data_IF_947769372903
#
_entry.id   IF_947769372903
#
_cell.length_a   1.000
_cell.length_b   1.000
_cell.length_c   1.000
_cell.angle_alpha   90.00
_cell.angle_beta   90.00
_cell.angle_gamma   90.00
#
_symmetry.space_group_name_H-M   'P 1'
#
loop_
_entity.id
_entity.type
_entity.pdbx_description
1 polymer ?
2 water ?
#
# COMPACT_ATOMS: atom_id res chain seq x y z
N UNK A 1 -34.70 15.77 -14.21
CA UNK A 1 -34.57 14.35 -14.69
C UNK A 1 -34.14 13.42 -13.55
N UNK A 2 -34.85 12.33 -13.32
CA UNK A 2 -34.47 11.46 -12.23
C UNK A 2 -34.04 10.05 -12.59
N UNK A 3 -33.93 9.73 -13.88
CA UNK A 3 -33.54 8.38 -14.24
C UNK A 3 -32.05 8.34 -14.54
N UNK A 4 -31.25 7.67 -13.70
CA UNK A 4 -29.83 7.64 -13.99
C UNK A 4 -29.55 7.27 -15.44
N UNK A 5 -30.27 6.27 -15.93
CA UNK A 5 -30.13 5.77 -17.30
C UNK A 5 -30.25 6.88 -18.34
N UNK A 6 -31.24 7.75 -18.13
CA UNK A 6 -31.51 8.88 -19.00
C UNK A 6 -30.41 9.90 -18.80
N UNK A 7 -30.10 10.20 -17.54
CA UNK A 7 -29.06 11.16 -17.19
C UNK A 7 -27.82 10.76 -17.94
N UNK A 8 -27.48 9.48 -17.88
CA UNK A 8 -26.30 8.99 -18.55
C UNK A 8 -26.45 9.05 -20.05
N UNK A 9 -27.68 8.80 -20.51
CA UNK A 9 -28.00 8.82 -21.93
C UNK A 9 -27.68 10.22 -22.45
N UNK A 10 -28.15 11.24 -21.74
CA UNK A 10 -27.89 12.63 -22.13
C UNK A 10 -26.43 12.94 -21.98
N UNK A 11 -25.86 12.45 -20.88
CA UNK A 11 -24.45 12.67 -20.59
C UNK A 11 -23.61 12.37 -21.82
N UNK A 12 -24.02 11.38 -22.61
CA UNK A 12 -23.23 11.05 -23.77
C UNK A 12 -23.51 12.00 -24.92
N UNK A 13 -24.78 12.20 -25.22
CA UNK A 13 -25.11 13.08 -26.33
C UNK A 13 -24.49 14.46 -26.16
N UNK A 14 -24.21 14.86 -24.92
CA UNK A 14 -23.65 16.20 -24.72
C UNK A 14 -22.15 16.28 -24.69
N UNK A 15 -21.52 15.40 -23.91
CA UNK A 15 -20.07 15.41 -23.81
C UNK A 15 -19.40 15.05 -25.12
N UNK A 16 -19.58 15.91 -26.10
CA UNK A 16 -19.02 15.72 -27.43
C UNK A 16 -18.58 17.08 -28.02
N UNK A 17 -17.34 17.14 -28.52
CA UNK A 17 -16.80 18.36 -29.11
C UNK A 17 -17.72 18.82 -30.25
N UNK A 18 -18.18 20.06 -30.15
CA UNK A 18 -19.09 20.64 -31.13
C UNK A 18 -18.36 21.27 -32.29
N UNK A 19 -19.00 21.29 -33.46
CA UNK A 19 -18.41 21.86 -34.66
C UNK A 19 -19.45 22.43 -35.63
N UNK A 20 -18.98 23.23 -36.57
CA UNK A 20 -19.89 23.82 -37.53
C UNK A 20 -20.70 24.91 -36.90
N UNK A 21 -21.95 25.05 -37.33
CA UNK A 21 -22.83 26.07 -36.79
C UNK A 21 -23.04 25.91 -35.28
N UNK A 22 -22.93 24.66 -34.83
CA UNK A 22 -23.10 24.39 -33.41
C UNK A 22 -21.97 25.04 -32.66
N UNK A 23 -20.74 24.66 -33.01
CA UNK A 23 -19.57 25.22 -32.37
C UNK A 23 -19.69 26.74 -32.33
N UNK A 24 -20.18 27.32 -33.42
CA UNK A 24 -20.33 28.76 -33.51
C UNK A 24 -21.43 29.29 -32.62
N UNK A 25 -22.61 28.71 -32.74
CA UNK A 25 -23.75 29.17 -31.96
C UNK A 25 -23.63 28.92 -30.47
N UNK A 26 -23.29 27.69 -30.09
CA UNK A 26 -23.18 27.31 -28.69
C UNK A 26 -21.86 27.63 -27.95
N UNK A 27 -21.98 28.32 -26.81
CA UNK A 27 -20.81 28.66 -26.01
C UNK A 27 -19.83 27.50 -25.85
N UNK A 28 -18.60 27.82 -25.43
CA UNK A 28 -17.51 26.85 -25.29
C UNK A 28 -17.82 25.38 -25.04
N UNK A 29 -16.85 24.54 -25.40
CA UNK A 29 -16.92 23.08 -25.26
C UNK A 29 -16.80 22.58 -23.83
N UNK A 30 -15.74 22.99 -23.15
CA UNK A 30 -15.52 22.57 -21.78
C UNK A 30 -16.79 22.77 -20.99
N UNK A 31 -17.54 23.82 -21.29
CA UNK A 31 -18.80 24.07 -20.60
C UNK A 31 -19.70 22.87 -20.80
N UNK A 32 -19.58 22.24 -21.96
CA UNK A 32 -20.40 21.09 -22.30
C UNK A 32 -19.93 19.85 -21.54
N UNK A 33 -18.64 19.56 -21.62
CA UNK A 33 -18.08 18.41 -20.94
C UNK A 33 -18.38 18.51 -19.45
N UNK A 34 -18.28 19.70 -18.89
CA UNK A 34 -18.59 19.86 -17.47
C UNK A 34 -20.04 19.45 -17.30
N UNK A 35 -20.89 19.94 -18.19
CA UNK A 35 -22.31 19.65 -18.18
C UNK A 35 -22.52 18.14 -18.23
N UNK A 36 -21.67 17.45 -18.97
CA UNK A 36 -21.75 16.01 -19.08
C UNK A 36 -21.30 15.42 -17.74
N UNK A 37 -20.15 15.87 -17.26
CA UNK A 37 -19.63 15.41 -15.98
C UNK A 37 -20.75 15.51 -14.94
N UNK A 38 -21.20 16.74 -14.74
CA UNK A 38 -22.25 16.98 -13.79
C UNK A 38 -23.43 15.99 -13.95
N UNK A 39 -23.65 15.51 -15.17
CA UNK A 39 -24.76 14.57 -15.39
C UNK A 39 -24.42 13.19 -14.86
N UNK A 40 -23.24 12.68 -15.19
CA UNK A 40 -22.87 11.36 -14.71
C UNK A 40 -22.86 11.34 -13.19
N UNK A 41 -22.29 12.37 -12.60
CA UNK A 41 -22.21 12.50 -11.15
C UNK A 41 -23.61 12.44 -10.52
N UNK A 42 -24.57 13.07 -11.17
CA UNK A 42 -25.93 13.06 -10.68
C UNK A 42 -26.45 11.62 -10.75
N UNK A 43 -26.01 10.91 -11.77
CA UNK A 43 -26.43 9.52 -11.92
C UNK A 43 -25.68 8.67 -10.90
N UNK A 44 -24.37 8.87 -10.81
CA UNK A 44 -23.56 8.12 -9.88
C UNK A 44 -24.16 8.21 -8.50
N UNK A 45 -24.57 9.41 -8.12
CA UNK A 45 -25.17 9.64 -6.82
C UNK A 45 -26.49 8.91 -6.60
N UNK A 46 -27.35 8.90 -7.61
CA UNK A 46 -28.62 8.20 -7.48
C UNK A 46 -28.26 6.73 -7.30
N UNK A 47 -27.31 6.26 -8.09
CA UNK A 47 -26.90 4.87 -8.00
C UNK A 47 -26.32 4.58 -6.64
N UNK A 48 -25.49 5.48 -6.13
CA UNK A 48 -24.88 5.27 -4.83
C UNK A 48 -25.98 5.17 -3.81
N UNK A 49 -26.91 6.11 -3.84
CA UNK A 49 -28.03 6.09 -2.92
C UNK A 49 -28.72 4.72 -2.99
N UNK A 50 -28.98 4.24 -4.19
CA UNK A 50 -29.64 2.96 -4.39
C UNK A 50 -28.77 1.75 -4.04
N UNK A 51 -27.52 1.97 -3.68
CA UNK A 51 -26.61 0.88 -3.32
C UNK A 51 -26.26 0.01 -4.50
N UNK A 52 -26.16 0.62 -5.68
CA UNK A 52 -25.81 -0.15 -6.88
C UNK A 52 -24.32 -0.06 -7.14
N UNK A 53 -23.65 0.64 -6.22
CA UNK A 53 -22.20 0.88 -6.21
C UNK A 53 -21.41 0.67 -7.50
N UNK A 54 -21.31 -0.55 -8.01
CA UNK A 54 -20.58 -0.74 -9.24
C UNK A 54 -21.11 0.20 -10.33
N UNK A 55 -22.39 0.54 -10.28
CA UNK A 55 -22.97 1.44 -11.26
C UNK A 55 -22.61 2.89 -10.90
N UNK A 56 -22.42 3.13 -9.60
CA UNK A 56 -22.04 4.47 -9.13
C UNK A 56 -20.57 4.66 -9.48
N UNK A 57 -19.78 3.63 -9.24
CA UNK A 57 -18.37 3.73 -9.56
C UNK A 57 -18.22 3.88 -11.06
N UNK A 58 -18.94 3.06 -11.81
CA UNK A 58 -18.86 3.13 -13.26
C UNK A 58 -19.37 4.47 -13.75
N UNK A 59 -20.29 5.07 -12.99
CA UNK A 59 -20.83 6.35 -13.36
C UNK A 59 -19.77 7.40 -13.16
N UNK A 60 -19.16 7.41 -11.97
CA UNK A 60 -18.12 8.37 -11.65
C UNK A 60 -16.97 8.31 -12.63
N UNK A 61 -16.59 7.11 -13.04
CA UNK A 61 -15.50 6.99 -14.00
C UNK A 61 -15.85 7.90 -15.16
N UNK A 62 -17.03 7.72 -15.73
CA UNK A 62 -17.46 8.54 -16.85
C UNK A 62 -17.27 9.99 -16.48
N UNK A 63 -17.98 10.44 -15.43
CA UNK A 63 -17.90 11.82 -14.96
C UNK A 63 -16.47 12.30 -14.91
N UNK A 64 -15.62 11.55 -14.21
CA UNK A 64 -14.22 11.88 -14.08
C UNK A 64 -13.59 12.17 -15.43
N UNK A 65 -13.69 11.21 -16.32
CA UNK A 65 -13.12 11.40 -17.64
C UNK A 65 -13.72 12.60 -18.36
N UNK A 66 -14.99 12.89 -18.11
CA UNK A 66 -15.59 14.04 -18.76
C UNK A 66 -14.86 15.25 -18.18
N UNK A 67 -14.75 15.26 -16.87
CA UNK A 67 -14.10 16.34 -16.14
C UNK A 67 -12.70 16.60 -16.64
N UNK A 68 -11.98 15.59 -17.08
CA UNK A 68 -10.66 15.91 -17.56
C UNK A 68 -10.72 16.39 -19.00
N UNK A 69 -11.73 15.97 -19.74
CA UNK A 69 -11.83 16.46 -21.12
C UNK A 69 -12.19 17.94 -21.05
N UNK A 70 -12.75 18.34 -19.90
CA UNK A 70 -13.15 19.72 -19.69
C UNK A 70 -11.96 20.47 -19.11
N UNK A 71 -10.97 19.73 -18.64
CA UNK A 71 -9.80 20.37 -18.08
C UNK A 71 -10.02 20.90 -16.67
N UNK A 72 -10.34 19.98 -15.77
CA UNK A 72 -10.53 20.30 -14.38
C UNK A 72 -9.84 19.12 -13.76
N UNK A 73 -8.53 19.07 -13.91
CA UNK A 73 -7.75 17.94 -13.41
C UNK A 73 -8.03 17.62 -11.96
N UNK A 74 -8.05 18.64 -11.12
CA UNK A 74 -8.30 18.33 -9.72
C UNK A 74 -9.70 17.76 -9.55
N UNK A 75 -10.73 18.51 -9.94
CA UNK A 75 -12.10 18.02 -9.82
C UNK A 75 -12.12 16.57 -10.31
N UNK A 76 -11.31 16.26 -11.31
CA UNK A 76 -11.26 14.89 -11.83
C UNK A 76 -10.79 13.92 -10.76
N UNK A 77 -9.48 13.80 -10.58
CA UNK A 77 -8.95 12.89 -9.57
C UNK A 77 -9.82 12.81 -8.32
N UNK A 78 -10.31 13.96 -7.86
CA UNK A 78 -11.18 13.97 -6.69
C UNK A 78 -12.33 13.01 -6.94
N UNK A 79 -12.85 13.06 -8.17
CA UNK A 79 -13.92 12.20 -8.60
C UNK A 79 -13.44 10.75 -8.71
N UNK A 80 -12.21 10.57 -9.18
CA UNK A 80 -11.68 9.21 -9.26
C UNK A 80 -11.69 8.59 -7.88
N UNK A 81 -11.37 9.38 -6.86
CA UNK A 81 -11.38 8.84 -5.49
C UNK A 81 -12.79 8.38 -5.15
N UNK A 82 -13.77 9.15 -5.60
CA UNK A 82 -15.17 8.83 -5.35
C UNK A 82 -15.56 7.54 -6.03
N UNK A 83 -15.00 7.33 -7.22
CA UNK A 83 -15.30 6.12 -7.96
C UNK A 83 -14.60 4.98 -7.24
N UNK A 84 -13.39 5.23 -6.76
CA UNK A 84 -12.64 4.22 -6.05
C UNK A 84 -13.39 3.81 -4.79
N UNK A 85 -13.87 4.80 -4.06
CA UNK A 85 -14.61 4.54 -2.84
C UNK A 85 -15.75 3.55 -3.11
N UNK A 86 -16.44 3.74 -4.22
CA UNK A 86 -17.56 2.88 -4.58
C UNK A 86 -17.07 1.50 -4.94
N UNK A 87 -16.25 1.43 -5.97
CA UNK A 87 -15.71 0.15 -6.41
C UNK A 87 -15.12 -0.59 -5.24
N UNK A 88 -14.56 0.14 -4.27
CA UNK A 88 -14.00 -0.54 -3.11
C UNK A 88 -15.16 -1.09 -2.30
N UNK A 89 -15.95 -0.20 -1.73
CA UNK A 89 -17.12 -0.55 -0.94
C UNK A 89 -17.99 -1.62 -1.64
N UNK A 90 -17.78 -1.78 -2.94
CA UNK A 90 -18.54 -2.75 -3.69
C UNK A 90 -17.76 -4.02 -3.96
N UNK A 91 -16.60 -4.11 -3.33
CA UNK A 91 -15.75 -5.28 -3.47
C UNK A 91 -15.18 -5.55 -4.84
N UNK A 92 -15.27 -4.59 -5.74
CA UNK A 92 -14.72 -4.76 -7.07
C UNK A 92 -13.29 -4.28 -6.98
N UNK A 93 -12.43 -5.09 -6.36
CA UNK A 93 -11.05 -4.70 -6.20
C UNK A 93 -10.34 -4.32 -7.49
N UNK A 94 -10.58 -5.05 -8.56
CA UNK A 94 -9.89 -4.71 -9.81
C UNK A 94 -10.19 -3.28 -10.24
N UNK A 95 -11.46 -2.92 -10.30
CA UNK A 95 -11.80 -1.56 -10.72
C UNK A 95 -11.42 -0.53 -9.68
N UNK A 96 -11.48 -0.90 -8.40
CA UNK A 96 -11.12 0.02 -7.35
C UNK A 96 -9.64 0.32 -7.49
N UNK A 97 -8.88 -0.64 -8.01
CA UNK A 97 -7.45 -0.46 -8.21
C UNK A 97 -7.23 0.51 -9.32
N UNK A 98 -7.99 0.36 -10.40
CA UNK A 98 -7.86 1.28 -11.53
C UNK A 98 -8.14 2.67 -11.02
N UNK A 99 -9.37 2.89 -10.58
CA UNK A 99 -9.77 4.18 -10.08
C UNK A 99 -8.65 4.88 -9.32
N UNK A 100 -8.09 4.25 -8.29
CA UNK A 100 -7.04 4.92 -7.53
C UNK A 100 -5.88 5.26 -8.43
N UNK A 101 -5.43 4.29 -9.22
CA UNK A 101 -4.30 4.50 -10.10
C UNK A 101 -4.38 5.78 -10.91
N UNK A 102 -5.60 6.24 -11.21
CA UNK A 102 -5.77 7.48 -11.96
C UNK A 102 -5.62 8.64 -11.03
N UNK A 103 -6.36 8.60 -9.93
CA UNK A 103 -6.31 9.66 -8.94
C UNK A 103 -4.83 9.95 -8.72
N UNK A 104 -4.07 8.90 -8.46
CA UNK A 104 -2.65 9.03 -8.25
C UNK A 104 -1.94 9.63 -9.46
N UNK A 105 -2.15 9.05 -10.64
CA UNK A 105 -1.53 9.59 -11.85
C UNK A 105 -1.70 11.10 -11.82
N UNK A 106 -2.90 11.54 -11.48
CA UNK A 106 -3.21 12.96 -11.42
C UNK A 106 -2.51 13.66 -10.26
N UNK A 107 -2.88 13.28 -9.03
CA UNK A 107 -2.31 13.87 -7.81
C UNK A 107 -0.80 14.02 -7.95
N UNK A 108 -0.18 13.08 -8.65
CA UNK A 108 1.25 13.08 -8.85
C UNK A 108 1.69 14.14 -9.88
N UNK A 109 1.12 14.07 -11.09
CA UNK A 109 1.46 15.01 -12.14
C UNK A 109 1.08 16.43 -11.77
N UNK A 110 0.14 16.54 -10.85
CA UNK A 110 -0.34 17.83 -10.40
C UNK A 110 0.50 18.30 -9.21
N UNK A 111 1.53 17.54 -8.89
CA UNK A 111 2.38 17.93 -7.78
C UNK A 111 1.88 17.70 -6.37
N UNK A 112 0.67 17.19 -6.21
CA UNK A 112 0.13 16.94 -4.87
C UNK A 112 0.67 15.62 -4.28
N UNK A 113 1.96 15.58 -3.98
CA UNK A 113 2.55 14.36 -3.46
C UNK A 113 2.06 13.88 -2.10
N UNK A 114 1.84 14.78 -1.16
CA UNK A 114 1.38 14.31 0.14
C UNK A 114 0.09 13.50 0.00
N UNK A 115 -0.87 14.01 -0.78
CA UNK A 115 -2.14 13.33 -1.00
C UNK A 115 -1.93 12.13 -1.90
N UNK A 116 -0.94 12.22 -2.77
CA UNK A 116 -0.65 11.10 -3.63
C UNK A 116 -0.32 9.98 -2.68
N UNK A 117 0.83 10.12 -2.01
CA UNK A 117 1.25 9.12 -1.05
C UNK A 117 0.07 8.51 -0.29
N UNK A 118 -0.78 9.34 0.34
CA UNK A 118 -1.91 8.84 1.10
C UNK A 118 -2.65 7.73 0.40
N UNK A 119 -2.91 7.92 -0.89
CA UNK A 119 -3.60 6.91 -1.66
C UNK A 119 -2.65 5.87 -2.21
N UNK A 120 -1.41 6.25 -2.42
CA UNK A 120 -0.44 5.29 -2.90
C UNK A 120 -0.47 4.17 -1.87
N UNK A 121 -0.53 4.54 -0.60
CA UNK A 121 -0.59 3.58 0.49
C UNK A 121 -1.81 2.69 0.39
N UNK A 122 -3.00 3.29 0.38
CA UNK A 122 -4.22 2.50 0.27
C UNK A 122 -4.09 1.53 -0.90
N UNK A 123 -3.65 2.05 -2.04
CA UNK A 123 -3.47 1.21 -3.21
C UNK A 123 -2.63 0.01 -2.82
N UNK A 124 -1.47 0.26 -2.25
CA UNK A 124 -0.61 -0.83 -1.87
C UNK A 124 -1.37 -1.80 -0.98
N UNK A 125 -2.09 -1.24 -0.03
CA UNK A 125 -2.85 -2.03 0.92
C UNK A 125 -3.82 -3.00 0.25
N UNK A 126 -4.60 -2.50 -0.71
CA UNK A 126 -5.55 -3.34 -1.43
C UNK A 126 -4.73 -4.32 -2.26
N UNK A 127 -3.74 -3.80 -2.97
CA UNK A 127 -2.89 -4.65 -3.77
C UNK A 127 -2.40 -5.80 -2.91
N UNK A 128 -2.05 -5.50 -1.67
CA UNK A 128 -1.52 -6.52 -0.76
C UNK A 128 -2.53 -7.46 -0.15
N UNK A 129 -3.55 -6.88 0.47
CA UNK A 129 -4.61 -7.61 1.17
C UNK A 129 -5.67 -8.31 0.32
N UNK A 130 -5.93 -7.78 -0.87
CA UNK A 130 -6.94 -8.37 -1.72
C UNK A 130 -6.35 -9.07 -2.93
N UNK A 131 -6.11 -8.35 -4.01
CA UNK A 131 -5.57 -8.96 -5.22
C UNK A 131 -4.37 -9.87 -4.96
N UNK A 132 -3.62 -9.57 -3.90
CA UNK A 132 -2.43 -10.34 -3.55
C UNK A 132 -1.27 -10.24 -4.54
N UNK A 133 -0.97 -9.04 -5.02
CA UNK A 133 0.15 -8.84 -5.95
C UNK A 133 1.26 -8.19 -5.12
N UNK A 134 1.86 -8.97 -4.24
CA UNK A 134 2.91 -8.48 -3.35
C UNK A 134 4.04 -7.80 -4.08
N UNK A 135 4.34 -8.24 -5.28
CA UNK A 135 5.42 -7.62 -6.03
C UNK A 135 5.10 -6.16 -6.38
N UNK A 136 3.82 -5.85 -6.51
CA UNK A 136 3.39 -4.51 -6.87
C UNK A 136 2.98 -3.74 -5.64
N UNK A 137 2.56 -4.47 -4.61
CA UNK A 137 2.19 -3.82 -3.35
C UNK A 137 3.46 -3.21 -2.79
N UNK A 138 4.55 -3.95 -2.88
CA UNK A 138 5.83 -3.47 -2.40
C UNK A 138 6.21 -2.20 -3.12
N UNK A 139 6.02 -2.16 -4.43
CA UNK A 139 6.38 -0.98 -5.19
C UNK A 139 5.69 0.27 -4.68
N UNK A 140 4.42 0.17 -4.31
CA UNK A 140 3.70 1.32 -3.81
C UNK A 140 4.20 1.65 -2.41
N UNK A 141 4.13 0.66 -1.52
CA UNK A 141 4.58 0.86 -0.15
C UNK A 141 5.95 1.54 -0.11
N UNK A 142 6.68 1.51 -1.21
CA UNK A 142 8.00 2.11 -1.26
C UNK A 142 7.91 3.53 -1.75
N UNK A 143 7.39 3.69 -2.95
CA UNK A 143 7.22 4.99 -3.58
C UNK A 143 6.35 5.88 -2.70
N UNK A 144 5.51 5.27 -1.87
CA UNK A 144 4.65 6.05 -1.01
C UNK A 144 5.43 6.53 0.19
N UNK A 145 6.19 5.62 0.81
CA UNK A 145 6.99 6.00 1.96
C UNK A 145 8.05 7.00 1.52
N UNK A 146 8.47 6.89 0.26
CA UNK A 146 9.47 7.80 -0.26
C UNK A 146 8.95 9.24 -0.29
N UNK A 147 7.73 9.44 -0.79
CA UNK A 147 7.18 10.78 -0.82
C UNK A 147 7.09 11.33 0.62
N UNK A 148 6.49 10.57 1.52
CA UNK A 148 6.39 11.02 2.91
C UNK A 148 7.71 11.57 3.44
N UNK A 149 8.82 11.04 2.95
CA UNK A 149 10.13 11.50 3.40
C UNK A 149 10.32 12.97 3.03
N UNK A 150 10.23 13.27 1.73
CA UNK A 150 10.40 14.66 1.28
C UNK A 150 9.47 15.56 2.08
N UNK A 151 8.20 15.17 2.17
CA UNK A 151 7.20 15.93 2.91
C UNK A 151 7.66 16.02 4.37
N UNK A 152 8.79 15.39 4.65
CA UNK A 152 9.37 15.39 5.97
C UNK A 152 8.47 14.85 7.08
N UNK A 153 7.41 14.14 6.70
CA UNK A 153 6.50 13.57 7.69
C UNK A 153 6.97 12.16 8.06
N UNK A 154 8.11 12.09 8.75
CA UNK A 154 8.71 10.81 9.15
C UNK A 154 7.70 9.76 9.55
N UNK A 155 7.02 10.00 10.66
CA UNK A 155 6.01 9.09 11.18
C UNK A 155 5.41 8.15 10.13
N UNK A 156 4.73 8.74 9.13
CA UNK A 156 4.09 7.99 8.07
C UNK A 156 5.06 7.23 7.16
N UNK A 157 6.12 7.92 6.76
CA UNK A 157 7.13 7.34 5.90
C UNK A 157 7.53 5.99 6.46
N UNK A 158 7.63 5.90 7.77
CA UNK A 158 8.00 4.65 8.38
C UNK A 158 6.91 3.62 8.22
N UNK A 159 5.68 3.99 8.55
CA UNK A 159 4.55 3.07 8.40
C UNK A 159 4.62 2.37 7.06
N UNK A 160 5.15 3.05 6.05
CA UNK A 160 5.27 2.47 4.72
C UNK A 160 6.41 1.49 4.66
N UNK A 161 7.61 1.94 5.01
CA UNK A 161 8.79 1.08 4.97
C UNK A 161 8.65 -0.20 5.77
N UNK A 162 7.87 -0.18 6.83
CA UNK A 162 7.70 -1.40 7.59
C UNK A 162 6.83 -2.33 6.72
N UNK A 163 5.71 -1.82 6.24
CA UNK A 163 4.84 -2.62 5.39
C UNK A 163 5.70 -3.08 4.25
N UNK A 164 6.71 -2.28 3.93
CA UNK A 164 7.60 -2.60 2.85
C UNK A 164 8.61 -3.67 3.27
N UNK A 165 9.31 -3.43 4.36
CA UNK A 165 10.30 -4.38 4.86
C UNK A 165 9.66 -5.74 5.12
N UNK A 166 8.74 -5.79 6.09
CA UNK A 166 8.04 -7.01 6.45
C UNK A 166 7.74 -7.91 5.24
N UNK A 167 7.18 -7.29 4.21
CA UNK A 167 6.74 -7.94 2.98
C UNK A 167 7.81 -8.42 2.05
N UNK A 168 9.01 -7.86 2.12
CA UNK A 168 10.08 -8.30 1.25
C UNK A 168 10.68 -9.50 1.93
N UNK A 169 10.55 -9.54 3.24
CA UNK A 169 11.10 -10.63 4.01
C UNK A 169 10.41 -11.92 3.60
N UNK A 170 9.13 -11.82 3.23
CA UNK A 170 8.36 -12.97 2.81
C UNK A 170 8.78 -13.36 1.42
N UNK A 171 8.75 -12.42 0.50
CA UNK A 171 9.17 -12.70 -0.87
C UNK A 171 10.61 -13.21 -0.86
N UNK A 172 11.20 -13.26 0.34
CA UNK A 172 12.55 -13.76 0.47
C UNK A 172 13.73 -12.87 0.20
N UNK A 173 13.51 -11.56 0.07
CA UNK A 173 14.62 -10.62 -0.15
C UNK A 173 15.16 -10.27 1.23
N UNK A 174 15.60 -11.29 1.95
CA UNK A 174 16.11 -11.20 3.32
C UNK A 174 17.02 -10.05 3.74
N UNK A 175 18.04 -9.74 2.96
CA UNK A 175 18.92 -8.67 3.36
C UNK A 175 18.34 -7.31 3.07
N UNK A 176 17.85 -7.10 1.85
CA UNK A 176 17.25 -5.82 1.50
C UNK A 176 16.40 -5.41 2.66
N UNK A 177 15.62 -6.35 3.19
CA UNK A 177 14.75 -6.06 4.32
C UNK A 177 15.55 -5.65 5.55
N UNK A 178 16.41 -6.54 6.03
CA UNK A 178 17.21 -6.24 7.21
C UNK A 178 17.86 -4.88 7.03
N UNK A 179 17.95 -4.41 5.78
CA UNK A 179 18.54 -3.12 5.47
C UNK A 179 17.53 -2.04 5.78
N UNK A 180 16.38 -2.17 5.13
CA UNK A 180 15.30 -1.23 5.31
C UNK A 180 15.04 -1.15 6.81
N UNK A 181 15.27 -2.24 7.52
CA UNK A 181 15.05 -2.20 8.95
C UNK A 181 16.13 -1.37 9.59
N UNK A 182 17.36 -1.56 9.13
CA UNK A 182 18.47 -0.79 9.67
C UNK A 182 18.08 0.68 9.61
N UNK A 183 17.73 1.13 8.40
CA UNK A 183 17.35 2.51 8.16
C UNK A 183 16.18 2.93 9.04
N UNK A 184 15.20 2.05 9.17
CA UNK A 184 14.05 2.33 10.01
C UNK A 184 14.48 2.49 11.46
N UNK A 185 15.66 2.02 11.80
CA UNK A 185 16.16 2.11 13.17
C UNK A 185 16.90 3.42 13.38
N UNK A 186 17.79 3.73 12.44
CA UNK A 186 18.59 4.95 12.49
C UNK A 186 17.67 6.17 12.46
N UNK A 187 16.74 6.20 11.50
CA UNK A 187 15.81 7.33 11.40
C UNK A 187 14.60 7.07 12.29
N UNK A 188 14.84 6.67 13.52
CA UNK A 188 13.76 6.40 14.45
C UNK A 188 14.24 6.66 15.86
N UNK A 189 15.54 6.89 16.01
CA UNK A 189 16.10 7.17 17.33
C UNK A 189 16.19 8.69 17.52
N UNK A 190 16.08 9.43 16.42
CA UNK A 190 16.13 10.88 16.48
C UNK A 190 14.80 11.39 17.01
N UNK A 191 13.86 10.46 17.18
CA UNK A 191 12.53 10.75 17.69
C UNK A 191 12.35 9.91 18.95
N UNK A 192 12.58 10.52 20.11
CA UNK A 192 12.44 9.79 21.38
C UNK A 192 10.99 9.36 21.63
N UNK A 193 10.14 9.58 20.63
CA UNK A 193 8.74 9.21 20.72
C UNK A 193 8.46 7.89 19.98
N UNK A 194 9.55 7.23 19.56
CA UNK A 194 9.46 5.95 18.85
C UNK A 194 10.11 4.84 19.67
N UNK A 195 11.04 5.25 20.53
CA UNK A 195 11.78 4.36 21.41
C UNK A 195 11.20 2.96 21.60
N UNK A 196 9.97 2.89 22.08
CA UNK A 196 9.32 1.60 22.36
C UNK A 196 9.27 0.60 21.22
N UNK A 197 8.86 1.05 20.03
CA UNK A 197 8.74 0.18 18.85
C UNK A 197 10.06 -0.34 18.29
N UNK A 198 11.14 0.38 18.56
CA UNK A 198 12.49 0.07 18.10
C UNK A 198 13.04 -1.34 18.41
N UNK A 199 12.37 -2.07 19.29
CA UNK A 199 12.81 -3.42 19.64
C UNK A 199 12.55 -4.32 18.45
N UNK A 200 11.30 -4.32 18.03
CA UNK A 200 10.88 -5.14 16.92
C UNK A 200 11.75 -4.96 15.70
N UNK A 201 12.20 -3.75 15.44
CA UNK A 201 13.04 -3.58 14.26
C UNK A 201 14.25 -4.47 14.44
N UNK A 202 14.92 -4.35 15.59
CA UNK A 202 16.07 -5.19 15.86
C UNK A 202 15.72 -6.66 15.67
N UNK A 203 14.85 -7.20 16.51
CA UNK A 203 14.48 -8.61 16.40
C UNK A 203 14.18 -8.98 14.95
N UNK A 204 13.25 -8.25 14.32
CA UNK A 204 12.90 -8.51 12.93
C UNK A 204 14.13 -8.45 12.04
N UNK A 205 15.07 -7.55 12.34
CA UNK A 205 16.26 -7.47 11.49
C UNK A 205 17.12 -8.70 11.67
N UNK A 206 17.17 -9.18 12.90
CA UNK A 206 17.98 -10.35 13.21
C UNK A 206 17.35 -11.58 12.60
N UNK A 207 16.04 -11.71 12.77
CA UNK A 207 15.34 -12.85 12.21
C UNK A 207 15.60 -12.95 10.71
N UNK A 208 15.54 -11.83 9.99
CA UNK A 208 15.80 -11.83 8.54
C UNK A 208 17.19 -12.34 8.30
N UNK A 209 18.14 -11.79 9.06
CA UNK A 209 19.52 -12.16 8.95
C UNK A 209 19.68 -13.67 9.09
N UNK A 210 19.19 -14.24 10.18
CA UNK A 210 19.28 -15.68 10.37
C UNK A 210 18.62 -16.45 9.21
N UNK A 211 17.49 -15.96 8.71
CA UNK A 211 16.79 -16.65 7.65
C UNK A 211 17.62 -16.76 6.38
N UNK A 212 18.58 -15.84 6.25
CA UNK A 212 19.48 -15.81 5.09
C UNK A 212 20.71 -16.63 5.44
N UNK A 213 20.64 -17.31 6.57
CA UNK A 213 21.71 -18.16 7.09
C UNK A 213 23.00 -17.41 7.38
N UNK A 214 22.88 -16.13 7.72
CA UNK A 214 24.05 -15.31 8.04
C UNK A 214 24.04 -15.12 9.57
N UNK A 215 24.48 -16.11 10.32
CA UNK A 215 24.43 -16.00 11.76
C UNK A 215 25.41 -15.02 12.35
N UNK A 216 26.37 -14.56 11.55
CA UNK A 216 27.30 -13.59 12.11
C UNK A 216 26.54 -12.29 12.21
N UNK A 217 26.12 -11.79 11.05
CA UNK A 217 25.38 -10.54 10.97
C UNK A 217 24.29 -10.48 12.05
N UNK A 218 23.64 -11.61 12.34
CA UNK A 218 22.61 -11.61 13.36
C UNK A 218 23.27 -11.34 14.70
N UNK A 219 24.29 -12.13 15.02
CA UNK A 219 25.01 -11.97 16.27
C UNK A 219 25.42 -10.51 16.40
N UNK A 220 25.96 -9.95 15.32
CA UNK A 220 26.37 -8.56 15.33
C UNK A 220 25.17 -7.69 15.63
N UNK A 221 24.18 -7.75 14.75
CA UNK A 221 22.99 -6.94 14.90
C UNK A 221 22.31 -7.10 16.26
N UNK A 222 22.57 -8.20 16.96
CA UNK A 222 21.98 -8.38 18.29
C UNK A 222 22.76 -7.53 19.28
N UNK A 223 24.06 -7.43 19.07
CA UNK A 223 24.94 -6.64 19.94
C UNK A 223 24.52 -5.19 19.79
N UNK A 224 24.50 -4.70 18.55
CA UNK A 224 24.09 -3.35 18.25
C UNK A 224 22.81 -3.03 19.00
N UNK A 225 22.08 -4.07 19.40
CA UNK A 225 20.86 -3.86 20.14
C UNK A 225 21.18 -3.48 21.57
N UNK A 226 22.36 -2.89 21.77
CA UNK A 226 22.82 -2.44 23.08
C UNK A 226 23.23 -0.97 23.02
N UNK A 227 22.45 -0.19 22.28
CA UNK A 227 22.70 1.24 22.13
C UNK A 227 21.57 1.86 21.31
N UNK A 237 12.69 -9.99 23.89
CA UNK A 237 12.82 -9.92 22.43
C UNK A 237 14.26 -10.18 22.05
N UNK A 238 15.08 -9.12 22.05
CA UNK A 238 16.51 -9.24 21.73
C UNK A 238 17.14 -10.40 22.52
N UNK A 239 16.45 -10.84 23.57
CA UNK A 239 16.94 -11.96 24.36
C UNK A 239 16.55 -13.28 23.68
N UNK A 240 15.43 -13.28 22.96
CA UNK A 240 14.91 -14.45 22.21
C UNK A 240 15.76 -14.64 20.93
N UNK A 241 16.24 -13.53 20.40
CA UNK A 241 17.07 -13.55 19.21
C UNK A 241 18.33 -14.31 19.56
N UNK A 242 18.88 -14.04 20.74
CA UNK A 242 20.10 -14.70 21.21
C UNK A 242 19.93 -16.22 21.20
N UNK A 243 18.92 -16.68 21.92
CA UNK A 243 18.62 -18.11 21.98
C UNK A 243 18.48 -18.74 20.58
N UNK A 244 18.19 -17.92 19.58
CA UNK A 244 18.04 -18.44 18.21
C UNK A 244 19.40 -18.40 17.52
N UNK A 245 20.14 -17.32 17.72
CA UNK A 245 21.45 -17.23 17.09
C UNK A 245 22.25 -18.45 17.51
N UNK A 246 21.82 -19.10 18.59
CA UNK A 246 22.51 -20.28 19.07
C UNK A 246 21.92 -21.53 18.45
N UNK A 247 20.69 -21.86 18.82
CA UNK A 247 20.03 -23.04 18.25
C UNK A 247 20.43 -23.24 16.79
N UNK A 248 20.75 -22.16 16.09
CA UNK A 248 21.17 -22.27 14.71
C UNK A 248 22.64 -22.62 14.67
N UNK A 249 23.48 -21.77 15.25
CA UNK A 249 24.91 -22.00 15.29
C UNK A 249 25.28 -23.42 15.74
N UNK A 250 24.27 -24.21 16.11
CA UNK A 250 24.47 -25.57 16.56
C UNK A 250 23.40 -26.43 15.95
N UNK A 251 23.22 -26.31 14.64
CA UNK A 251 22.21 -27.09 13.95
C UNK A 251 21.31 -27.92 14.84
N UNK A 252 20.60 -27.27 15.74
CA UNK A 252 19.69 -27.97 16.65
C UNK A 252 18.27 -27.51 16.38
N UNK A 253 17.63 -28.05 15.35
CA UNK A 253 16.27 -27.63 15.03
C UNK A 253 15.29 -28.13 16.07
N UNK A 254 15.69 -28.01 17.33
CA UNK A 254 14.86 -28.41 18.44
C UNK A 254 15.01 -27.46 19.60
N UNK A 255 16.19 -26.86 19.75
CA UNK A 255 16.40 -25.86 20.80
C UNK A 255 15.64 -24.68 20.21
N UNK A 256 15.87 -24.42 18.92
CA UNK A 256 15.20 -23.32 18.26
C UNK A 256 13.75 -23.63 18.29
N UNK A 257 13.36 -24.71 17.64
CA UNK A 257 11.97 -25.10 17.60
C UNK A 257 11.28 -25.05 18.96
N UNK A 258 12.07 -24.89 20.02
CA UNK A 258 11.56 -24.85 21.38
C UNK A 258 11.43 -23.41 21.87
N UNK A 259 12.52 -22.67 21.74
CA UNK A 259 12.52 -21.27 22.16
C UNK A 259 11.36 -20.53 21.52
N UNK A 260 10.97 -20.95 20.32
CA UNK A 260 9.85 -20.32 19.65
C UNK A 260 8.62 -20.75 20.41
N UNK A 261 8.51 -22.04 20.67
CA UNK A 261 7.37 -22.58 21.42
C UNK A 261 7.18 -21.82 22.73
N UNK A 262 8.28 -21.50 23.40
CA UNK A 262 8.24 -20.75 24.66
C UNK A 262 7.89 -19.31 24.38
N UNK A 263 8.71 -18.62 23.60
CA UNK A 263 8.44 -17.23 23.30
C UNK A 263 7.00 -17.01 22.85
N UNK A 264 6.29 -18.06 22.46
CA UNK A 264 4.92 -17.86 22.04
C UNK A 264 4.01 -17.62 23.23
N UNK A 265 4.54 -17.69 24.45
CA UNK A 265 3.72 -17.48 25.64
C UNK A 265 3.68 -16.02 26.04
N UNK A 266 4.87 -15.46 26.27
CA UNK A 266 4.97 -14.08 26.66
C UNK A 266 4.90 -13.16 25.44
N UNK A 267 4.22 -13.61 24.40
CA UNK A 267 4.04 -12.81 23.17
C UNK A 267 3.67 -13.57 21.91
N UNK A 268 2.47 -14.14 21.88
CA UNK A 268 1.99 -14.91 20.73
C UNK A 268 2.62 -14.41 19.42
N UNK A 269 3.13 -15.34 18.63
CA UNK A 269 3.78 -14.96 17.38
C UNK A 269 2.80 -14.66 16.26
N UNK A 270 3.03 -13.55 15.57
CA UNK A 270 2.19 -13.14 14.47
C UNK A 270 2.69 -13.77 13.19
N UNK A 271 1.74 -14.11 12.33
CA UNK A 271 2.00 -14.74 11.05
C UNK A 271 3.38 -14.49 10.47
N UNK A 272 3.79 -13.24 10.38
CA UNK A 272 5.11 -12.93 9.84
C UNK A 272 6.16 -13.79 10.51
N UNK A 273 6.38 -13.53 11.80
CA UNK A 273 7.38 -14.26 12.55
C UNK A 273 7.27 -15.77 12.34
N UNK A 274 6.06 -16.29 12.35
CA UNK A 274 5.91 -17.72 12.17
C UNK A 274 6.46 -18.15 10.81
N UNK A 275 6.12 -17.42 9.76
CA UNK A 275 6.63 -17.71 8.43
C UNK A 275 8.16 -17.69 8.51
N UNK A 276 8.71 -16.51 8.72
CA UNK A 276 10.15 -16.33 8.83
C UNK A 276 10.82 -17.36 9.73
N UNK A 277 10.17 -17.71 10.84
CA UNK A 277 10.78 -18.66 11.74
C UNK A 277 10.80 -20.07 11.17
N UNK A 278 9.83 -20.41 10.35
CA UNK A 278 9.83 -21.73 9.77
C UNK A 278 10.93 -21.76 8.75
N UNK A 279 11.08 -20.67 8.00
CA UNK A 279 12.12 -20.65 7.00
C UNK A 279 13.48 -20.82 7.66
N UNK A 280 13.59 -20.50 8.95
CA UNK A 280 14.86 -20.64 9.64
C UNK A 280 15.02 -22.05 10.17
N UNK A 281 13.97 -22.58 10.78
CA UNK A 281 14.04 -23.93 11.31
C UNK A 281 14.49 -24.84 10.20
N UNK A 282 13.93 -24.66 9.00
CA UNK A 282 14.29 -25.46 7.84
C UNK A 282 15.76 -25.31 7.50
N UNK A 283 16.20 -24.07 7.28
CA UNK A 283 17.61 -23.83 6.95
C UNK A 283 18.54 -24.59 7.89
N UNK A 284 18.03 -25.01 9.03
CA UNK A 284 18.83 -25.77 9.99
C UNK A 284 18.83 -27.24 9.58
N UNK A 285 17.65 -27.80 9.42
CA UNK A 285 17.51 -29.18 9.04
C UNK A 285 18.29 -29.49 7.78
N UNK A 286 18.13 -28.64 6.78
CA UNK A 286 18.82 -28.83 5.51
C UNK A 286 20.32 -28.87 5.73
N UNK A 287 20.78 -28.15 6.75
CA UNK A 287 22.21 -28.11 7.07
C UNK A 287 22.61 -29.37 7.84
N UNK A 288 21.62 -30.02 8.45
CA UNK A 288 21.86 -31.24 9.22
C UNK A 288 21.92 -32.45 8.29
N UNK A 289 21.14 -32.40 7.21
CA UNK A 289 21.09 -33.47 6.22
C UNK A 289 22.01 -33.12 5.05
N UNK A 290 22.95 -32.21 5.30
CA UNK A 290 23.88 -31.75 4.27
C UNK A 290 25.30 -32.20 4.60
#
# INVERSE_FOLDING_TARGET
>A
ISDPVELLKRAEKKGVPSSGFMKLFSGSDSYKFEEAADLCVQAATIYRLRKELNLAGDSFLKAADYQKKAGNEDEAGNTYVEAYKCFKSGGNSVNAVDSLENAIQIFTHRGQFRRGANFKFELGEILENDLHDYAKAIDCYELAGEWYAQDQSVALSNKCFIKCADLKALDGQYIEASDIYSKLIKSSMGNRLSQWSLKDYFLKKGLCQLAATDAVAAARTLQEGQSEDPNFADSRESNFLKSLIDAVNEGDSEQLSEHCKEFDNFMRLDKWKITILNKIKESIQQQEDDLL
#
